data_IF_056175345798
#
_entry.id   IF_056175345798
#
_cell.length_a   1.000
_cell.length_b   1.000
_cell.length_c   1.000
_cell.angle_alpha   90.00
_cell.angle_beta   90.00
_cell.angle_gamma   90.00
#
_symmetry.space_group_name_H-M   'P 1'
#
loop_
_entity.id
_entity.type
_entity.pdbx_description
1 polymer ?
#
# COMPACT_ATOMS: atom_id res chain seq x y z
N UNK A 1 2.33 20.77 -10.86
CA UNK A 1 3.73 22.07 -10.21
C UNK A 1 2.66 22.92 -9.33
N UNK A 2 2.23 23.55 -8.07
CA UNK A 2 0.84 24.84 -8.19
C UNK A 2 1.49 26.00 -8.89
N UNK A 3 0.57 26.17 -9.00
CA UNK A 3 0.86 27.55 -9.23
C UNK A 3 0.45 28.99 -8.72
N UNK A 4 1.48 29.90 -7.88
CA UNK A 4 1.10 31.16 -6.90
C UNK A 4 2.04 31.84 -6.89
N UNK A 5 1.86 32.60 -8.20
CA UNK A 5 2.35 33.73 -8.57
C UNK A 5 2.46 35.14 -7.03
N UNK A 6 1.65 35.09 -6.75
CA UNK A 6 0.97 36.36 -6.16
C UNK A 6 2.04 35.50 -4.59
N UNK A 7 1.84 34.61 -4.37
CA UNK A 7 2.43 34.37 -2.75
C UNK A 7 3.96 34.29 -3.27
N UNK A 8 4.75 33.58 -3.89
CA UNK A 8 6.02 33.98 -4.66
C UNK A 8 6.36 35.08 -4.41
N UNK A 9 5.65 36.27 -5.37
CA UNK A 9 5.74 37.71 -5.05
C UNK A 9 6.05 38.14 -3.78
N UNK A 10 5.06 37.71 -3.18
CA UNK A 10 5.09 38.52 -1.35
C UNK A 10 6.10 37.75 -0.82
N UNK A 11 6.61 36.82 -1.04
CA UNK A 11 7.66 35.92 0.02
C UNK A 11 9.41 36.56 -0.73
N UNK A 12 8.97 37.25 -1.70
CA UNK A 12 10.44 37.26 -2.49
C UNK A 12 10.82 39.39 -1.72
N UNK A 13 9.28 39.44 -1.63
CA UNK A 13 9.28 41.17 -0.72
C UNK A 13 9.76 41.45 0.37
N UNK A 14 9.68 40.26 1.23
CA UNK A 14 9.67 40.26 2.45
C UNK A 14 11.67 40.52 2.60
N UNK A 15 11.82 40.59 4.10
CA UNK A 15 13.03 40.55 4.62
C UNK A 15 13.26 39.35 5.00
N UNK A 16 14.95 39.16 5.18
CA UNK A 16 15.71 37.36 5.27
C UNK A 16 15.02 37.29 7.00
N UNK A 17 14.76 37.78 7.85
CA UNK A 17 14.10 37.47 8.82
C UNK A 17 12.91 37.34 8.92
N UNK A 18 12.06 37.99 8.30
CA UNK A 18 10.45 37.49 7.46
C UNK A 18 10.13 36.78 7.02
N UNK A 19 10.81 36.40 6.34
CA UNK A 19 11.25 35.02 5.18
C UNK A 19 11.33 33.58 6.63
N UNK A 20 12.43 33.60 7.43
CA UNK A 20 13.19 32.74 8.44
C UNK A 20 11.05 32.39 9.48
N UNK A 21 10.62 33.73 9.36
CA UNK A 21 9.61 33.76 11.10
C UNK A 21 8.70 33.22 10.15
N UNK A 22 8.11 33.78 8.53
CA UNK A 22 7.01 32.79 7.88
C UNK A 22 7.28 32.21 6.47
N UNK A 23 7.77 30.99 6.84
CA UNK A 23 7.76 29.97 5.61
C UNK A 23 6.65 30.18 4.90
N UNK A 24 6.79 30.81 3.69
CA UNK A 24 6.05 30.84 2.47
C UNK A 24 6.30 29.98 1.46
N UNK A 25 7.74 29.43 1.47
CA UNK A 25 8.48 28.64 0.24
C UNK A 25 7.84 27.56 0.72
N UNK A 26 7.35 26.52 -0.24
CA UNK A 26 7.24 24.89 0.00
C UNK A 26 8.64 24.23 -0.29
N UNK A 27 9.05 24.66 -1.13
CA UNK A 27 10.50 23.88 -1.86
C UNK A 27 11.17 23.54 -0.81
N UNK A 28 11.25 24.71 0.48
CA UNK A 28 11.88 24.22 1.52
C UNK A 28 11.08 23.34 2.61
N UNK A 29 10.41 22.51 2.13
CA UNK A 29 9.86 21.65 3.13
C UNK A 29 10.40 20.01 2.53
N UNK A 30 10.74 19.00 3.33
CA UNK A 30 10.98 17.70 3.21
C UNK A 30 9.66 17.13 3.26
N UNK A 31 9.73 16.91 2.24
CA UNK A 31 8.12 16.19 1.34
C UNK A 31 7.88 14.74 2.62
N UNK A 32 8.63 14.15 2.33
CA UNK A 32 8.79 13.09 3.51
C UNK A 32 8.57 12.95 5.40
N UNK A 33 9.29 14.10 5.61
CA UNK A 33 8.67 14.11 7.20
C UNK A 33 7.08 14.68 7.22
N UNK A 34 7.29 15.53 6.03
CA UNK A 34 5.36 16.15 6.12
C UNK A 34 4.75 15.11 5.82
N UNK A 35 4.96 14.33 5.02
CA UNK A 35 3.65 12.90 4.80
C UNK A 35 3.75 12.28 6.11
N UNK A 36 5.33 11.56 6.67
CA UNK A 36 5.04 11.02 7.50
C UNK A 36 4.16 11.48 8.97
N UNK A 37 4.35 12.58 9.21
CA UNK A 37 3.99 13.05 10.18
C UNK A 37 2.43 14.07 10.10
N UNK A 38 1.91 14.23 8.77
CA UNK A 38 0.65 14.21 8.88
C UNK A 38 -0.27 12.95 8.72
N UNK A 39 0.56 11.86 8.42
CA UNK A 39 -0.26 10.38 8.12
C UNK A 39 -0.73 10.25 9.95
N UNK A 40 0.77 10.24 10.56
CA UNK A 40 0.53 10.33 12.00
C UNK A 40 -0.74 10.95 13.10
N UNK A 41 -0.72 12.04 12.24
CA UNK A 41 -1.47 12.93 13.05
C UNK A 41 -2.87 12.86 13.02
N UNK A 42 -3.29 12.10 11.62
CA UNK A 42 -4.32 11.83 11.35
C UNK A 42 -5.13 10.51 12.13
N UNK A 43 -4.13 9.59 11.84
CA UNK A 43 -4.13 8.31 12.96
C UNK A 43 -5.08 8.76 13.92
N UNK A 44 -3.72 9.26 14.95
CA UNK A 44 -3.98 10.05 16.49
C UNK A 44 -4.95 11.09 16.40
N UNK A 45 -5.06 11.88 15.96
CA UNK A 45 -6.35 12.82 16.52
C UNK A 45 -7.56 12.92 15.39
N UNK A 46 -8.07 12.50 14.19
CA UNK A 46 -8.73 12.18 13.54
C UNK A 46 -9.49 10.63 13.63
N UNK A 47 -8.63 9.95 13.68
CA UNK A 47 -9.18 8.45 13.82
C UNK A 47 -9.00 8.07 15.11
N UNK A 48 -8.20 8.45 16.35
CA UNK A 48 -8.26 8.46 17.74
C UNK A 48 -7.64 6.98 17.67
N UNK A 49 -6.35 6.45 17.33
CA UNK A 49 -5.82 5.83 17.13
C UNK A 49 -4.46 5.71 18.40
N UNK A 50 -3.65 4.89 18.84
CA UNK A 50 -2.89 5.10 19.63
C UNK A 50 -1.95 4.97 18.57
N UNK A 51 -0.41 5.56 19.06
CA UNK A 51 0.42 5.15 17.92
C UNK A 51 1.46 3.84 18.56
N UNK A 52 0.39 3.06 19.42
CA UNK A 52 1.32 1.70 19.57
C UNK A 52 0.53 0.87 18.65
N UNK A 53 -0.79 1.02 18.41
CA UNK A 53 -1.59 0.07 17.32
C UNK A 53 -1.02 -0.24 15.81
N UNK A 54 0.16 0.22 15.33
CA UNK A 54 0.42 0.31 14.31
C UNK A 54 0.92 -0.86 14.07
N UNK A 55 1.76 -1.49 14.68
CA UNK A 55 2.58 -2.64 15.11
C UNK A 55 1.32 -3.98 15.31
N UNK A 56 0.48 -3.53 15.69
CA UNK A 56 -0.84 -4.46 15.43
C UNK A 56 -1.54 -4.67 13.91
N UNK A 57 -1.98 -3.47 13.77
CA UNK A 57 -2.34 -3.24 12.72
C UNK A 57 -1.39 -4.06 11.38
N UNK A 58 0.09 -3.67 11.27
CA UNK A 58 0.75 -4.40 10.52
C UNK A 58 0.98 -6.00 10.58
N UNK A 59 0.88 -6.44 12.10
CA UNK A 59 0.66 -8.06 12.13
C UNK A 59 -0.67 -8.15 11.72
N UNK A 60 -1.51 -7.75 11.86
CA UNK A 60 -3.02 -8.40 11.27
C UNK A 60 -3.48 -8.44 9.84
N UNK A 61 -2.40 -7.31 9.28
CA UNK A 61 -2.45 -7.67 8.12
C UNK A 61 -1.92 -8.71 7.28
N UNK A 62 -0.10 -8.86 7.70
CA UNK A 62 0.43 -9.97 7.63
C UNK A 62 -0.24 -11.72 7.67
N UNK A 63 -1.14 -11.58 8.83
CA UNK A 63 -2.07 -12.70 9.03
C UNK A 63 -2.98 -13.03 7.63
N UNK A 64 -3.81 -11.48 7.89
CA UNK A 64 -4.75 -11.52 6.29
C UNK A 64 -3.82 -12.14 5.41
N UNK A 65 -2.85 -11.65 5.16
CA UNK A 65 -2.08 -11.66 3.39
C UNK A 65 -1.83 -13.56 3.29
N UNK A 66 -1.14 -14.04 4.56
CA UNK A 66 -0.86 -15.07 4.36
C UNK A 66 -2.17 -16.32 4.46
N UNK A 67 -3.05 -15.85 5.22
CA UNK A 67 -4.56 -16.75 5.71
C UNK A 67 -5.54 -16.58 3.83
N UNK A 68 -5.23 -15.44 3.09
CA UNK A 68 -5.30 -14.97 2.00
C UNK A 68 -5.13 -16.22 0.82
N UNK A 69 -3.97 -15.25 0.63
CA UNK A 69 -2.73 -16.70 -0.01
C UNK A 69 -3.07 -18.22 0.18
N UNK A 70 -2.80 -18.89 1.43
CA UNK A 70 -3.32 -20.26 1.95
C UNK A 70 -4.52 -20.05 1.25
N UNK A 71 -5.63 -19.43 1.03
CA UNK A 71 -7.24 -19.84 0.85
C UNK A 71 -7.10 -19.93 -0.72
N UNK A 72 -6.16 -18.97 -1.19
CA UNK A 72 -6.10 -19.09 -2.94
C UNK A 72 -5.44 -20.59 -3.12
N UNK A 73 -3.95 -21.08 -2.22
CA UNK A 73 -3.38 -21.91 -2.47
C UNK A 73 -4.68 -23.16 -2.32
N UNK A 74 -5.49 -23.53 -1.26
CA UNK A 74 -6.09 -24.21 -1.48
C UNK A 74 -7.67 -24.78 -2.37
N UNK A 75 -8.07 -23.90 -2.66
CA UNK A 75 -8.92 -23.61 -3.73
C UNK A 75 -8.23 -24.17 -5.10
N UNK A 76 -7.05 -23.82 -5.48
CA UNK A 76 -5.99 -24.35 -6.42
C UNK A 76 -5.89 -25.60 -6.11
N UNK A 77 -5.31 -26.47 -5.34
CA UNK A 77 -5.45 -27.75 -5.11
C UNK A 77 -6.62 -28.20 -5.29
N UNK A 78 -7.66 -27.95 -4.44
CA UNK A 78 -9.00 -28.82 -4.56
C UNK A 78 -9.33 -28.85 -5.70
N UNK A 79 -9.34 -27.51 -6.44
CA UNK A 79 -9.85 -27.27 -8.30
C UNK A 79 -9.00 -28.50 -9.38
N UNK A 80 -7.38 -28.74 -8.54
CA UNK A 80 -6.62 -29.32 -9.24
C UNK A 80 -7.01 -31.45 -9.09
N UNK A 81 -7.26 -31.59 -7.74
CA UNK A 81 -7.63 -32.75 -7.47
C UNK A 81 -9.17 -33.43 -8.00
N UNK A 82 -9.77 -32.63 -8.02
CA UNK A 82 -11.16 -32.55 -8.53
C UNK A 82 -11.11 -33.08 -9.89
N UNK A 83 -10.61 -32.21 -10.79
CA UNK A 83 -10.16 -32.78 -12.16
C UNK A 83 -9.63 -33.78 -12.63
N UNK A 84 -8.69 -33.93 -11.67
CA UNK A 84 -7.70 -35.46 -11.44
C UNK A 84 -8.67 -36.67 -11.33
N UNK A 85 -9.76 -36.50 -10.44
CA UNK A 85 -10.21 -37.44 -9.95
C UNK A 85 -11.94 -38.06 -11.13
N UNK A 86 -12.31 -36.51 -11.20
CA UNK A 86 -13.52 -36.73 -12.57
C UNK A 86 -12.41 -37.31 -13.75
N UNK A 87 -11.13 -36.88 -13.78
CA UNK A 87 -10.77 -36.84 -15.65
C UNK A 87 -10.19 -38.51 -15.70
N UNK A 88 -9.85 -39.17 -14.57
CA UNK A 88 -8.90 -40.32 -14.76
C UNK A 88 -7.66 -39.72 -15.23
N UNK A 89 -7.09 -39.38 -15.30
CA UNK A 89 -6.01 -38.61 -16.13
C UNK A 89 -4.73 -38.27 -15.37
N UNK A 90 -3.59 -38.87 -16.23
CA UNK A 90 -2.06 -38.92 -15.37
C UNK A 90 -1.99 -37.15 -15.56
N UNK A 91 -0.78 -37.44 -14.09
CA UNK A 91 -0.25 -35.91 -13.57
C UNK A 91 0.42 -35.19 -15.31
N UNK A 92 0.68 -35.92 -16.42
CA UNK A 92 1.47 -34.96 -17.72
C UNK A 92 0.51 -34.23 -18.39
N UNK A 93 -0.79 -35.06 -18.85
CA UNK A 93 -2.18 -34.32 -19.28
C UNK A 93 -2.92 -32.91 -18.25
N UNK A 94 -2.62 -32.80 -16.85
CA UNK A 94 -2.94 -32.23 -16.21
C UNK A 94 -2.47 -30.64 -15.84
N UNK A 95 -1.03 -30.89 -16.34
CA UNK A 95 0.30 -29.97 -15.89
C UNK A 95 0.28 -28.60 -16.49
N UNK A 96 -0.87 -28.26 -17.87
CA UNK A 96 -1.31 -27.45 -18.95
C UNK A 96 -2.48 -26.44 -18.05
N UNK A 97 -2.54 -26.75 -17.25
CA UNK A 97 -3.62 -26.30 -16.12
C UNK A 97 -3.06 -25.21 -15.20
N UNK A 98 -2.10 -25.32 -14.70
CA UNK A 98 -1.11 -24.63 -13.35
C UNK A 98 -0.79 -23.45 -13.86
N UNK A 99 -0.12 -23.25 -15.08
CA UNK A 99 0.53 -21.94 -15.26
C UNK A 99 -0.95 -20.71 -15.67
N UNK A 100 -1.65 -21.53 -16.30
CA UNK A 100 -2.86 -20.56 -16.04
C UNK A 100 -3.74 -19.90 -15.15
N UNK A 101 -4.09 -20.54 -14.03
CA UNK A 101 -4.14 -20.73 -12.50
C UNK A 101 -3.32 -19.58 -11.92
N UNK A 102 -1.91 -19.83 -12.33
CA UNK A 102 -1.45 -19.30 -11.61
C UNK A 102 -1.01 -17.74 -12.06
N UNK A 103 -0.62 -17.43 -13.72
CA UNK A 103 -0.92 -16.16 -13.60
C UNK A 103 -2.82 -15.71 -13.40
N UNK A 104 -3.22 -15.85 -12.98
CA UNK A 104 -4.85 -15.62 -13.10
C UNK A 104 -4.47 -14.82 -11.20
N UNK A 105 -3.93 -15.43 -10.97
CA UNK A 105 -3.60 -15.38 -9.55
C UNK A 105 -2.93 -14.31 -9.04
N UNK A 106 -1.32 -14.50 -9.88
CA UNK A 106 -0.56 -13.23 -9.82
C UNK A 106 -1.09 -12.21 -9.94
N UNK A 107 -2.16 -11.94 -11.25
CA UNK A 107 -2.47 -10.97 -11.38
C UNK A 107 -3.42 -10.13 -10.80
N UNK A 108 -3.86 -10.61 -9.68
CA UNK A 108 -4.54 -10.11 -8.30
C UNK A 108 -3.75 -10.07 -7.32
N UNK A 109 -2.43 -9.65 -7.48
CA UNK A 109 -1.86 -9.36 -5.69
C UNK A 109 -1.18 -7.85 -6.20
#
# INVERSE_FOLDING_TARGET
>A
MFNNPRTLALHNSLSEEDKKLFNLDIKSLVWEDYFNNLTQGVRTYLSKESPKTLAKARSKQNILYIAHVTMQAGILLLAWWLVKVISASTWLKTGMVVPILTYMFLSSL
#
